data_IF_967280628058
#
_entry.id   IF_967280628058
#
_cell.length_a   1.000
_cell.length_b   1.000
_cell.length_c   1.000
_cell.angle_alpha   90.00
_cell.angle_beta   90.00
_cell.angle_gamma   90.00
#
_symmetry.space_group_name_H-M   'P 1'
#
loop_
_entity.id
_entity.type
_entity.pdbx_description
1 polymer ?
#
# COMPACT_ATOMS: atom_id res chain seq x y z
N UNK A 1 -4.16 -15.79 31.67
CA UNK A 1 -4.72 -15.69 30.17
C UNK A 1 -5.45 -17.31 30.93
N UNK A 2 -6.88 -17.17 30.38
CA UNK A 2 -7.57 -18.78 30.48
C UNK A 2 -7.05 -18.70 28.95
N UNK A 3 -7.35 -20.68 28.89
CA UNK A 3 -7.17 -20.94 27.83
C UNK A 3 -7.71 -20.40 26.08
N UNK A 4 -9.33 -20.56 26.53
CA UNK A 4 -10.29 -19.92 25.78
C UNK A 4 -9.94 -18.39 25.22
N UNK A 5 -9.70 -17.56 26.37
CA UNK A 5 -9.18 -15.98 25.68
C UNK A 5 -7.69 -15.90 25.17
N UNK A 6 -6.90 -17.06 25.21
CA UNK A 6 -5.41 -17.45 24.18
C UNK A 6 -6.72 -17.52 22.82
N UNK A 7 -7.13 -18.50 22.88
CA UNK A 7 -7.76 -19.26 21.43
C UNK A 7 -8.89 -17.92 21.05
N UNK A 8 -9.40 -17.24 21.06
CA UNK A 8 -10.37 -16.13 20.43
C UNK A 8 -9.47 -14.92 20.10
N UNK A 9 -7.82 -14.45 20.45
CA UNK A 9 -6.82 -13.84 20.04
C UNK A 9 -5.96 -14.61 19.28
N UNK A 10 -6.07 -16.15 19.33
CA UNK A 10 -5.30 -16.40 17.62
C UNK A 10 -6.08 -16.54 17.10
N UNK A 11 -7.27 -17.13 16.85
CA UNK A 11 -8.50 -16.97 15.67
C UNK A 11 -8.53 -15.40 15.06
N UNK A 12 -8.28 -14.52 15.90
CA UNK A 12 -8.04 -13.14 15.57
C UNK A 12 -7.26 -12.46 14.83
N UNK A 13 -6.63 -13.33 15.54
CA UNK A 13 -5.02 -12.28 14.84
C UNK A 13 -4.77 -13.40 13.41
N UNK A 14 -4.97 -14.29 13.27
CA UNK A 14 -5.22 -15.35 12.04
C UNK A 14 -6.21 -14.54 11.21
N UNK A 15 -7.13 -14.31 11.44
CA UNK A 15 -8.28 -13.41 10.53
C UNK A 15 -8.05 -11.96 10.07
N UNK A 16 -7.51 -11.24 10.78
CA UNK A 16 -6.68 -9.95 10.94
C UNK A 16 -5.75 -10.32 9.81
N UNK A 17 -4.30 -11.08 10.17
CA UNK A 17 -3.76 -11.19 9.19
C UNK A 17 -3.96 -11.65 7.70
N UNK A 18 -5.23 -12.05 7.57
CA UNK A 18 -5.45 -12.73 6.24
C UNK A 18 -6.37 -11.61 5.38
N UNK A 19 -6.92 -10.97 6.15
CA UNK A 19 -7.75 -9.66 5.67
C UNK A 19 -6.30 -8.71 4.83
N UNK A 20 -5.70 -8.46 5.86
CA UNK A 20 -4.37 -7.62 5.80
C UNK A 20 -3.76 -8.03 4.69
N UNK A 21 -3.73 -9.00 4.33
CA UNK A 21 -2.75 -9.67 3.04
C UNK A 21 -3.46 -9.99 1.82
N UNK A 22 -4.95 -10.22 2.00
CA UNK A 22 -5.89 -9.31 1.00
C UNK A 22 -6.11 -8.13 0.27
N UNK A 23 -5.79 -6.83 1.77
CA UNK A 23 -5.96 -5.70 0.91
C UNK A 23 -4.83 -5.31 0.24
N UNK A 24 -3.53 -5.96 0.93
CA UNK A 24 -2.22 -5.77 0.50
C UNK A 24 -2.27 -6.10 -0.92
N UNK A 25 -2.32 -7.03 -0.97
CA UNK A 25 -2.75 -7.72 -3.11
C UNK A 25 -3.76 -6.93 -3.75
N UNK A 26 -4.73 -6.40 -2.98
CA UNK A 26 -5.52 -5.69 -3.93
C UNK A 26 -4.95 -3.83 -3.80
N UNK A 27 -3.77 -3.80 -3.76
CA UNK A 27 -3.35 -2.31 -3.50
C UNK A 27 -3.56 -1.34 -2.20
N UNK A 28 -5.05 -1.35 -1.41
CA UNK A 28 -5.47 -0.87 -1.00
C UNK A 28 -4.28 -0.63 1.03
N UNK A 29 -3.57 -0.55 0.52
CA UNK A 29 -2.13 -0.36 0.99
C UNK A 29 -2.06 0.53 2.78
N UNK A 30 -3.36 2.05 2.63
CA UNK A 30 -3.41 1.97 3.85
C UNK A 30 -4.63 1.15 5.09
N UNK A 31 -4.91 0.51 4.48
CA UNK A 31 -5.98 -0.02 5.18
C UNK A 31 -5.59 -1.63 5.36
N UNK A 32 -4.45 -1.70 4.45
CA UNK A 32 -3.88 -3.21 5.01
C UNK A 32 -2.71 -2.66 6.21
N UNK A 33 -2.30 -1.29 6.11
CA UNK A 33 -1.36 -1.15 7.24
C UNK A 33 -2.05 -1.55 8.22
N UNK A 34 -3.43 -0.82 8.57
CA UNK A 34 -3.92 -0.54 9.85
C UNK A 34 -4.57 -1.69 10.65
N UNK A 35 -4.56 -2.94 8.96
CA UNK A 35 -4.95 -4.19 9.69
C UNK A 35 -4.00 -4.85 10.20
N UNK A 36 -2.97 -5.09 9.53
CA UNK A 36 -1.59 -5.66 10.15
C UNK A 36 -1.38 -5.01 11.41
N UNK A 37 -1.47 -3.89 11.85
CA UNK A 37 -0.69 -2.87 13.29
C UNK A 37 -2.13 -3.72 13.96
N UNK A 38 -3.15 -3.60 14.02
CA UNK A 38 -4.16 -4.51 14.51
C UNK A 38 -4.39 -6.22 14.88
N UNK A 39 -3.67 -6.61 14.03
CA UNK A 39 -3.08 -8.09 14.08
C UNK A 39 -2.09 -8.47 14.91
N UNK A 40 -0.98 -7.42 14.94
CA UNK A 40 0.37 -7.47 15.45
C UNK A 40 -0.11 -7.24 17.10
N UNK A 41 -1.20 -6.51 17.33
CA UNK A 41 -1.20 -6.31 18.59
C UNK A 41 -1.57 -7.52 19.59
N UNK A 42 -2.39 -8.25 18.93
CA UNK A 42 -2.59 -9.63 18.95
C UNK A 42 -1.75 -10.85 19.34
N UNK A 43 -1.24 -10.46 18.04
CA UNK A 43 0.76 -11.16 18.04
C UNK A 43 1.63 -10.98 19.00
N UNK A 44 2.23 -10.26 19.73
CA UNK A 44 2.51 -10.01 20.63
C UNK A 44 2.01 -10.85 21.81
N UNK A 45 0.58 -10.43 22.33
CA UNK A 45 -0.12 -10.90 23.42
C UNK A 45 -0.15 -12.48 23.24
N UNK A 46 0.16 -13.34 22.21
CA UNK A 46 0.22 -14.57 21.88
C UNK A 46 1.50 -15.23 22.37
N UNK A 47 2.84 -14.20 21.86
CA UNK A 47 4.19 -14.18 22.07
C UNK A 47 4.50 -14.40 23.73
N UNK A 48 3.82 -13.05 24.65
CA UNK A 48 4.07 -13.11 25.99
C UNK A 48 3.37 -14.72 26.27
N UNK A 49 1.79 -14.90 26.37
CA UNK A 49 1.49 -15.84 26.64
C UNK A 49 2.22 -17.39 26.89
N UNK A 50 3.10 -17.11 25.36
CA UNK A 50 3.64 -18.67 25.27
C UNK A 50 4.47 -19.64 26.19
N UNK A 51 4.54 -20.31 26.74
CA UNK A 51 5.76 -21.02 27.38
C UNK A 51 6.71 -22.08 26.53
N UNK A 52 5.77 -22.69 25.62
CA UNK A 52 6.91 -23.55 24.76
C UNK A 52 7.44 -22.89 23.83
N UNK A 53 8.67 -23.06 24.24
CA UNK A 53 9.81 -21.99 23.74
C UNK A 53 9.72 -22.68 21.73
N UNK A 54 9.54 -23.74 20.98
CA UNK A 54 9.36 -24.14 20.07
C UNK A 54 7.80 -23.34 18.90
N UNK A 55 7.34 -23.37 20.04
CA UNK A 55 5.86 -22.38 19.50
C UNK A 55 6.10 -21.19 19.35
N UNK A 56 6.87 -20.82 20.92
CA UNK A 56 6.97 -19.13 21.13
C UNK A 56 8.27 -18.56 19.54
N UNK A 57 9.03 -19.60 19.03
CA UNK A 57 9.93 -19.39 18.08
C UNK A 57 9.33 -18.76 16.82
N UNK A 58 8.26 -19.83 16.57
CA UNK A 58 7.14 -19.93 15.25
C UNK A 58 6.15 -18.61 15.27
N UNK A 59 5.50 -18.51 16.10
CA UNK A 59 4.82 -17.10 16.40
C UNK A 59 5.50 -15.51 16.34
N UNK A 60 6.54 -15.92 16.76
CA UNK A 60 7.70 -14.58 16.76
C UNK A 60 8.40 -14.68 15.27
N UNK A 61 8.22 -15.44 14.24
CA UNK A 61 8.75 -15.35 12.98
C UNK A 61 7.83 -14.94 12.38
N UNK A 62 6.67 -15.38 12.30
CA UNK A 62 5.19 -15.02 11.90
C UNK A 62 5.37 -13.39 11.78
N UNK A 63 5.20 -13.12 13.04
CA UNK A 63 4.92 -11.79 13.79
C UNK A 63 6.11 -10.74 13.00
N UNK A 64 7.35 -11.46 13.06
CA UNK A 64 8.49 -10.72 12.22
C UNK A 64 8.16 -10.21 10.59
N UNK A 65 7.65 -10.91 10.12
CA UNK A 65 7.49 -10.68 8.75
C UNK A 65 5.91 -10.20 8.35
N UNK A 66 5.26 -9.94 9.49
CA UNK A 66 3.84 -8.86 9.35
C UNK A 66 4.44 -7.49 9.95
N UNK A 67 5.45 -7.68 10.63
CA UNK A 67 6.64 -6.36 11.10
C UNK A 67 6.79 -5.59 9.92
N UNK A 68 7.85 -6.29 9.60
CA UNK A 68 8.33 -5.80 8.00
C UNK A 68 7.82 -5.60 6.88
N UNK A 69 6.62 -6.45 6.51
CA UNK A 69 5.68 -5.73 5.59
C UNK A 69 5.06 -4.65 5.90
N UNK A 70 4.48 -4.41 7.09
CA UNK A 70 3.89 -3.27 7.70
C UNK A 70 4.88 -1.91 7.58
N UNK A 71 5.95 -2.44 7.91
CA UNK A 71 7.35 -1.38 7.79
C UNK A 71 7.67 -0.75 6.42
N UNK A 72 7.27 -1.88 5.38
CA UNK A 72 7.24 -1.36 3.98
C UNK A 72 6.32 -0.53 3.91
N UNK A 73 4.86 -0.65 3.71
CA UNK A 73 3.49 0.03 3.74
C UNK A 73 3.61 1.53 4.53
N UNK A 74 4.29 1.55 5.31
CA UNK A 74 4.25 2.69 6.11
C UNK A 74 5.14 3.77 5.14
N UNK A 75 6.41 3.26 4.58
CA UNK A 75 7.46 4.07 4.18
C UNK A 75 6.99 4.10 2.87
N UNK A 76 6.46 4.01 2.19
CA UNK A 76 5.35 3.39 1.16
C UNK A 76 4.45 4.81 1.04
N UNK A 77 3.52 4.79 1.99
CA UNK A 77 2.41 5.46 2.45
C UNK A 77 2.91 7.45 2.75
N UNK A 78 4.13 7.39 3.55
CA UNK A 78 4.62 8.27 3.66
C UNK A 78 5.04 9.02 2.46
N UNK A 79 5.94 8.02 1.28
CA UNK A 79 6.56 8.68 -0.02
C UNK A 79 5.40 9.63 -0.39
N UNK A 80 4.13 8.45 -0.93
CA UNK A 80 3.40 9.22 -1.43
C UNK A 80 2.79 9.83 -0.69
N UNK A 81 2.31 10.43 0.64
CA UNK A 81 2.06 11.74 0.90
C UNK A 81 2.84 12.88 0.67
N UNK A 82 4.38 12.78 1.03
CA UNK A 82 5.24 13.56 0.31
C UNK A 82 5.18 14.23 -1.14
N UNK A 83 4.92 13.11 -2.01
CA UNK A 83 4.56 13.33 -3.20
C UNK A 83 3.52 14.34 -3.85
N UNK A 84 2.04 13.81 -3.21
CA UNK A 84 1.37 14.65 -2.94
C UNK A 84 1.03 15.54 -2.57
N UNK A 85 2.11 16.08 -1.67
CA UNK A 85 1.81 17.67 -1.11
C UNK A 85 3.15 18.78 -1.24
N UNK A 86 4.09 18.02 -2.49
CA UNK A 86 4.92 18.73 -3.34
C UNK A 86 4.39 19.03 -4.67
N UNK A 87 3.37 18.09 -4.73
CA UNK A 87 2.19 18.04 -6.56
C UNK A 87 2.07 19.43 -6.26
N UNK A 88 1.13 19.65 -4.60
CA UNK A 88 0.07 20.44 -4.68
C UNK A 88 0.69 21.91 -4.33
N UNK A 89 1.77 22.16 -4.32
CA UNK A 89 2.53 23.30 -3.95
C UNK A 89 3.12 23.85 -5.33
N UNK A 90 3.42 22.69 -6.19
CA UNK A 90 4.11 23.21 -7.31
C UNK A 90 2.94 23.78 -8.12
N UNK A 91 1.56 23.09 -7.99
CA UNK A 91 0.33 23.59 -9.08
C UNK A 91 -0.22 24.62 -7.87
N UNK A 92 -0.11 24.85 -6.71
CA UNK A 92 -0.35 26.49 -6.31
C UNK A 92 1.03 27.40 -5.55
N UNK A 93 1.85 27.86 -6.71
CA UNK A 93 2.43 28.52 -6.06
C UNK A 93 1.81 29.64 -5.38
N UNK A 94 2.26 29.48 -4.12
CA UNK A 94 1.88 30.59 -3.50
C UNK A 94 1.87 32.58 -4.18
N UNK A 95 1.09 32.87 -3.89
CA UNK A 95 1.25 33.94 -4.10
C UNK A 95 2.40 34.83 -3.72
N UNK A 96 3.38 35.63 -4.41
CA UNK A 96 4.80 35.90 -3.69
C UNK A 96 4.26 37.02 -2.20
N UNK A 97 4.61 36.77 -1.49
CA UNK A 97 4.72 37.71 -0.77
C UNK A 97 6.71 38.02 -1.08
N UNK A 98 6.91 39.12 -2.10
CA UNK A 98 7.83 39.86 -1.56
C UNK A 98 7.70 41.29 -0.61
N UNK A 99 8.18 41.07 0.65
CA UNK A 99 8.24 42.07 1.16
C UNK A 99 9.51 42.21 2.03
N UNK A 100 10.89 42.26 2.24
CA UNK A 100 11.32 43.41 2.54
C UNK A 100 11.89 43.69 3.85
N UNK A 101 13.18 43.62 4.26
CA UNK A 101 13.07 43.61 5.66
C UNK A 101 12.95 45.44 5.55
N UNK A 102 12.34 45.98 6.43
CA UNK A 102 12.27 47.50 7.15
C UNK A 102 13.44 47.71 7.95
N UNK A 103 13.79 48.83 7.65
CA UNK A 103 13.78 50.02 9.13
C UNK A 103 12.26 50.77 8.79
N UNK A 104 11.25 50.65 9.58
CA UNK A 104 10.67 51.93 10.01
C UNK A 104 10.98 53.25 9.07
N UNK A 105 9.75 53.32 8.69
CA UNK A 105 9.26 54.72 8.94
C UNK A 105 7.81 54.98 8.61
N UNK A 106 6.81 55.56 9.33
CA UNK A 106 5.63 55.88 9.23
C UNK A 106 5.21 56.81 8.25
N UNK A 107 4.17 56.47 7.30
CA UNK A 107 3.04 57.06 6.38
C UNK A 107 1.96 56.45 6.32
N UNK A 108 0.80 57.02 6.48
CA UNK A 108 -0.59 57.09 7.03
C UNK A 108 -1.07 57.08 5.49
N UNK A 109 -2.90 56.70 5.15
CA UNK A 109 -3.67 56.49 4.12
C UNK A 109 -3.77 55.12 3.31
N UNK A 110 -5.00 55.12 3.36
CA UNK A 110 -6.36 55.32 3.92
C UNK A 110 -7.17 54.09 2.81
N UNK A 111 -8.12 54.16 3.38
CA UNK A 111 -9.67 53.14 2.91
C UNK A 111 -10.09 53.13 1.40
N UNK A 112 -10.16 51.60 1.25
CA UNK A 112 -11.43 51.35 0.13
C UNK A 112 -11.77 50.03 0.58
N UNK A 113 -12.83 49.78 1.11
CA UNK A 113 -13.68 48.45 1.03
C UNK A 113 -14.18 48.57 -0.21
N UNK A 114 -14.95 47.22 -0.74
CA UNK A 114 -15.90 47.01 -1.26
C UNK A 114 -16.70 45.30 -1.29
N UNK A 115 -17.15 44.86 -0.69
CA UNK A 115 -18.63 44.03 -1.23
C UNK A 115 -19.55 44.95 -1.73
N UNK A 116 -20.49 44.17 -2.73
CA UNK A 116 -20.98 42.74 -2.91
C UNK A 116 -21.49 42.58 -5.01
N UNK A 117 -21.63 41.43 -5.02
CA UNK A 117 -22.61 40.96 -5.65
C UNK A 117 -22.24 40.13 -6.98
N UNK A 118 -22.40 38.94 -7.63
CA UNK A 118 -23.09 38.31 -8.50
C UNK A 118 -23.03 38.68 -9.77
N UNK A 119 -22.74 38.10 -10.60
CA UNK A 119 -23.08 37.83 -12.21
C UNK A 119 -23.09 36.10 -12.63
N UNK A 120 -24.11 35.44 -13.01
CA UNK A 120 -24.29 34.48 -13.48
C UNK A 120 -23.47 33.46 -15.06
N UNK A 121 -22.88 32.24 -15.10
CA UNK A 121 -22.61 32.45 -16.25
C UNK A 121 -21.31 31.51 -16.74
N UNK A 122 -20.88 30.84 -16.68
CA UNK A 122 -20.42 30.17 -18.66
C UNK A 122 -20.32 29.09 -18.32
N UNK A 123 -21.83 28.75 -18.66
CA UNK A 123 -21.81 26.67 -19.26
C UNK A 123 -21.11 26.99 -20.42
N UNK A 124 -20.17 26.48 -20.61
CA UNK A 124 -20.10 25.97 -22.18
C UNK A 124 -19.61 24.42 -21.95
N UNK A 125 -19.86 23.19 -23.33
CA UNK A 125 -19.82 22.46 -23.70
C UNK A 125 -18.83 22.28 -24.72
N UNK A 126 -18.05 21.46 -24.28
CA UNK A 126 -17.26 20.35 -25.62
C UNK A 126 -17.52 19.11 -25.38
N UNK A 127 -18.58 19.06 -26.36
CA UNK A 127 -19.24 17.33 -26.79
C UNK A 127 -19.03 17.58 -28.64
N UNK A 128 -17.74 16.83 -28.73
CA UNK A 128 -18.12 16.16 -30.53
C UNK A 128 -16.44 15.08 -30.55
N UNK A 129 -17.46 13.88 -30.65
CA UNK A 129 -17.65 13.37 -32.09
C UNK A 129 -16.67 12.39 -32.05
N UNK A 130 -16.15 11.02 -32.20
CA UNK A 130 -17.17 10.39 -32.65
C UNK A 130 -16.12 9.47 -33.81
N UNK A 131 -15.67 8.56 -33.68
CA UNK A 131 -15.16 7.60 -34.97
C UNK A 131 -14.93 6.24 -34.10
N UNK A 132 -16.35 5.51 -34.69
CA UNK A 132 -15.67 3.98 -34.87
C UNK A 132 -14.95 3.36 -35.81
N UNK A 133 -14.51 2.12 -35.52
CA UNK A 133 -14.76 0.99 -36.55
C UNK A 133 -14.15 -0.48 -35.81
N UNK A 134 -14.64 -1.41 -36.33
CA UNK A 134 -14.73 -2.73 -35.51
C UNK A 134 -13.54 -3.45 -36.47
N UNK A 135 -13.19 -5.36 -35.50
CA UNK A 135 -12.37 -5.72 -36.09
C UNK A 135 -11.91 -6.29 -37.31
N UNK A 136 -11.16 -6.81 -38.34
CA UNK A 136 -11.10 -7.99 -38.10
C UNK A 136 -10.18 -9.75 -37.68
N UNK A 137 -10.08 -10.61 -38.68
CA UNK A 137 -9.42 -12.03 -37.84
C UNK A 137 -8.77 -12.87 -39.00
N UNK A 138 -8.01 -13.38 -38.23
CA UNK A 138 -7.27 -14.81 -39.24
C UNK A 138 -6.12 -14.68 -39.09
N UNK A 139 -5.35 -16.08 -38.74
CA UNK A 139 -4.34 -16.89 -39.20
C UNK A 139 -3.76 -16.45 -40.42
N UNK A 140 -2.41 -16.91 -40.07
CA UNK A 140 -1.72 -17.97 -40.61
C UNK A 140 0.17 -18.23 -40.65
N UNK A 141 0.69 -19.38 -40.14
CA UNK A 141 1.98 -19.54 -40.67
C UNK A 141 2.98 -19.37 -40.65
N UNK A 142 3.86 -20.46 -39.97
CA UNK A 142 5.17 -20.71 -39.62
C UNK A 142 5.79 -20.72 -41.21
N UNK A 143 7.18 -21.30 -41.62
CA UNK A 143 8.54 -21.58 -40.94
C UNK A 143 9.57 -21.23 -41.09
N UNK A 144 10.43 -21.18 -40.38
CA UNK A 144 12.14 -21.48 -40.92
C UNK A 144 13.03 -20.62 -41.00
N UNK A 145 14.43 -20.28 -40.98
CA UNK A 145 15.17 -21.08 -40.11
C UNK A 145 16.87 -20.30 -40.34
N UNK A 146 16.85 -20.90 -38.57
CA UNK A 146 18.72 -20.76 -38.73
C UNK A 146 19.23 -19.42 -37.57
N UNK A 147 19.79 -20.06 -36.50
CA UNK A 147 21.19 -19.92 -36.28
C UNK A 147 22.13 -17.99 -35.65
N UNK A 148 21.80 -17.99 -34.93
CA UNK A 148 23.41 -17.75 -33.83
C UNK A 148 23.86 -18.37 -32.65
N UNK A 149 24.68 -19.21 -32.42
CA UNK A 149 24.79 -19.81 -31.16
C UNK A 149 25.79 -18.71 -30.65
N UNK A 150 25.87 -18.39 -29.09
CA UNK A 150 26.63 -18.02 -28.03
C UNK A 150 25.67 -18.38 -26.58
N UNK A 151 26.23 -18.86 -25.50
CA UNK A 151 27.07 -19.25 -25.56
C UNK A 151 27.59 -18.96 -24.04
N UNK A 152 26.99 -19.86 -22.81
CA UNK A 152 27.65 -19.64 -21.23
C UNK A 152 26.24 -18.82 -20.99
N UNK A 153 26.07 -18.79 -19.55
CA UNK A 153 26.57 -19.71 -18.52
C UNK A 153 25.13 -20.03 -17.47
N UNK A 154 25.14 -20.87 -16.74
CA UNK A 154 23.77 -21.67 -15.86
C UNK A 154 24.22 -21.00 -14.92
N UNK A 155 23.56 -20.40 -14.12
CA UNK A 155 22.89 -20.82 -12.48
C UNK A 155 21.72 -20.88 -12.49
N UNK A 156 21.35 -22.43 -11.98
CA UNK A 156 20.26 -23.43 -11.28
C UNK A 156 20.15 -22.43 -10.27
N UNK A 157 19.06 -22.01 -9.60
CA UNK A 157 17.74 -21.96 -8.68
C UNK A 157 16.60 -22.36 -8.67
N UNK A 158 16.49 -23.98 -8.45
CA UNK A 158 14.94 -24.32 -8.72
C UNK A 158 15.12 -24.48 -7.65
N UNK A 159 14.45 -23.68 -6.97
CA UNK A 159 13.92 -23.18 -5.68
C UNK A 159 12.34 -23.45 -5.86
N UNK A 160 11.93 -24.48 -6.40
CA UNK A 160 10.16 -24.70 -6.37
C UNK A 160 9.91 -25.02 -4.67
N UNK A 161 9.63 -23.75 -3.81
CA UNK A 161 8.66 -23.97 -2.62
C UNK A 161 7.41 -24.28 -3.03
N UNK A 162 7.14 -25.54 -3.68
CA UNK A 162 6.08 -25.88 -2.98
C UNK A 162 5.56 -25.99 -1.31
N UNK A 163 4.73 -24.86 -1.21
CA UNK A 163 4.18 -24.63 0.38
C UNK A 163 3.68 -26.11 0.69
N UNK A 164 3.80 -26.73 1.25
CA UNK A 164 2.80 -28.09 2.40
C UNK A 164 2.41 -27.49 3.15
N UNK A 165 0.99 -27.53 2.63
CA UNK A 165 -0.47 -26.99 3.17
C UNK A 165 -0.85 -28.10 4.19
N UNK A 166 0.33 -29.19 4.38
CA UNK A 166 -0.26 -30.62 5.23
C UNK A 166 0.35 -30.10 6.63
N UNK A 167 1.48 -28.99 7.10
CA UNK A 167 1.74 -28.29 8.11
C UNK A 167 1.05 -27.53 9.30
N UNK A 168 -0.09 -27.24 8.63
CA UNK A 168 -1.03 -26.31 9.11
C UNK A 168 -2.34 -26.88 9.97
N UNK A 169 -2.92 -28.33 9.26
CA UNK A 169 -3.67 -28.98 9.92
C UNK A 169 -2.80 -30.20 11.11
N UNK A 170 -1.39 -30.29 10.86
CA UNK A 170 -0.49 -30.95 12.57
C UNK A 170 -0.99 -30.39 13.17
N UNK A 171 -0.89 -28.58 12.98
CA UNK A 171 -0.98 -27.37 14.04
C UNK A 171 -2.28 -27.59 14.91
N UNK A 172 -3.25 -27.78 14.01
CA UNK A 172 -4.86 -28.10 14.58
C UNK A 172 -4.63 -29.59 15.57
N UNK A 173 -4.23 -30.09 14.81
CA UNK A 173 -4.72 -32.01 15.40
C UNK A 173 -3.70 -31.56 16.99
N UNK A 174 -2.34 -30.87 17.33
CA UNK A 174 -1.77 -30.76 18.18
C UNK A 174 -2.20 -30.46 19.63
N UNK A 175 -3.35 -29.39 19.22
CA UNK A 175 -3.71 -28.67 20.22
C UNK A 175 -5.41 -29.16 20.76
N UNK A 176 -5.61 -30.42 20.08
CA UNK A 176 -6.89 -31.36 21.10
C UNK A 176 -5.82 -32.55 21.95
#
# INVERSE_FOLDING_TARGET
MDASAYEEKLDRAIELSRQATERDKAGAFAEAFELYKAALDSWHLLCRCQTNALLKAKLYRKMGEYVARAEVLKNFLEKQKQHALHAFAAAHPAPGSPSCGLPFSSAVAGCCSPSPLSYADCAARCSSSSRSSPFPHLLSSLPASRRSRDGGDGCGCTGSCRADDSEEDKIREKLL
#
